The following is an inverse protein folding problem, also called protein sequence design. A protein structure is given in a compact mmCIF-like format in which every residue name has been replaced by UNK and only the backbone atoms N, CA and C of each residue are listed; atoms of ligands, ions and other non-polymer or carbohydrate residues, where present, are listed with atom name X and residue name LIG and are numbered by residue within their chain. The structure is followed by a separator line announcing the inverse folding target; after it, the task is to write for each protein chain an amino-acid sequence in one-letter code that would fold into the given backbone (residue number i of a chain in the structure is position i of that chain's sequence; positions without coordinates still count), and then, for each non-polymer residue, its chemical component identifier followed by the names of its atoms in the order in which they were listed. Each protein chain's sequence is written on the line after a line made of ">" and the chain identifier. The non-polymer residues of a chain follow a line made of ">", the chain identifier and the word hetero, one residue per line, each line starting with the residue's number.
data_IF_927840439824
#
_entry.id   IF_927840439824
#
_cell.length_a   1.000
_cell.length_b   1.000
_cell.length_c   1.000
_cell.angle_alpha   90.00
_cell.angle_beta   90.00
_cell.angle_gamma   90.00
#
_symmetry.space_group_name_H-M   'P 1'
#
loop_
_entity.id
_entity.type
_entity.pdbx_description
1 polymer ?
#
# COMPACT_ATOMS: atom_id res chain seq x y z
N UNK A 1 13.86 25.26 9.60
CA UNK A 1 14.16 24.97 10.85
C UNK A 1 14.01 25.59 11.70
N UNK A 2 12.90 25.50 13.06
CA UNK A 2 13.17 25.62 14.19
C UNK A 2 13.56 25.04 15.13
N UNK A 3 13.95 26.00 16.24
CA UNK A 3 15.03 24.82 17.76
C UNK A 3 15.88 24.66 17.30
N UNK A 4 17.03 25.21 16.44
CA UNK A 4 18.40 25.03 16.35
C UNK A 4 18.90 24.84 17.50
N UNK A 5 18.61 25.49 18.58
CA UNK A 5 19.91 25.59 19.82
C UNK A 5 19.49 24.53 20.57
N UNK A 6 18.17 23.63 20.37
CA UNK A 6 18.29 22.93 20.93
C UNK A 6 18.77 21.17 20.27
N UNK A 7 18.32 21.31 18.67
CA UNK A 7 19.03 20.85 17.83
C UNK A 7 20.98 20.42 18.27
N UNK A 8 21.41 21.61 17.94
CA UNK A 8 23.26 21.51 18.21
C UNK A 8 23.20 20.73 19.72
N UNK A 9 22.54 20.99 20.75
CA UNK A 9 22.48 20.37 22.13
C UNK A 9 22.40 18.82 22.05
N UNK A 10 21.22 18.07 21.63
CA UNK A 10 21.30 16.79 21.21
C UNK A 10 21.71 16.16 20.39
N UNK A 11 22.76 16.84 18.97
CA UNK A 11 23.12 16.16 18.37
C UNK A 11 24.85 16.08 18.87
N UNK A 12 25.22 17.18 20.04
CA UNK A 12 26.54 16.55 20.00
C UNK A 12 26.16 15.67 21.53
N UNK A 13 25.30 15.51 21.94
CA UNK A 13 24.88 14.51 23.26
C UNK A 13 25.02 13.40 22.88
N UNK A 14 23.84 12.92 22.14
CA UNK A 14 23.87 11.59 21.12
C UNK A 14 24.31 11.17 20.35
N UNK A 15 25.90 12.42 19.55
CA UNK A 15 26.63 12.04 18.75
C UNK A 15 26.54 11.23 17.84
N UNK A 16 25.32 12.32 16.66
CA UNK A 16 24.22 11.43 15.76
C UNK A 16 23.30 12.46 15.18
N UNK A 17 23.13 12.56 13.93
CA UNK A 17 22.07 13.29 13.45
C UNK A 17 20.65 13.41 14.18
N UNK A 18 20.11 14.71 14.08
CA UNK A 18 18.79 15.09 14.68
C UNK A 18 18.28 13.98 13.76
N UNK A 19 18.09 14.33 13.05
CA UNK A 19 17.18 12.70 12.21
C UNK A 19 17.37 11.72 12.52
N UNK A 20 18.76 11.14 12.63
CA UNK A 20 18.88 9.82 13.41
C UNK A 20 17.85 9.48 14.17
N UNK A 21 18.43 10.26 15.28
CA UNK A 21 17.99 10.29 16.73
C UNK A 21 16.41 10.19 16.84
N UNK A 22 15.73 10.90 15.81
CA UNK A 22 13.97 11.26 15.75
C UNK A 22 13.77 9.93 14.97
N UNK A 23 14.42 9.31 14.16
CA UNK A 23 14.09 7.66 13.31
C UNK A 23 14.43 7.01 14.50
N UNK A 24 15.26 6.72 15.48
CA UNK A 24 15.43 5.79 16.05
C UNK A 24 14.02 5.69 17.25
N UNK A 25 13.90 6.84 17.66
CA UNK A 25 12.38 7.61 19.03
C UNK A 25 11.33 7.11 18.05
N UNK A 26 11.09 7.34 17.03
CA UNK A 26 9.76 7.96 16.21
C UNK A 26 9.67 6.27 14.85
N UNK A 27 10.06 6.24 14.76
CA UNK A 27 10.10 4.62 13.88
C UNK A 27 10.09 3.51 14.38
N UNK A 28 12.20 3.58 15.21
CA UNK A 28 12.51 2.07 15.85
C UNK A 28 11.52 2.00 16.80
N UNK A 29 11.65 2.56 17.28
CA UNK A 29 11.08 2.43 19.23
C UNK A 29 9.76 2.73 19.09
N UNK A 30 8.83 3.21 18.23
CA UNK A 30 7.81 3.88 18.19
C UNK A 30 7.01 4.58 19.41
N UNK A 31 7.97 5.88 20.16
CA UNK A 31 7.88 6.01 20.82
C UNK A 31 6.73 7.48 20.28
N UNK A 32 5.70 7.76 21.49
CA UNK A 32 4.38 9.02 21.39
C UNK A 32 5.22 10.28 21.66
N UNK A 33 4.85 11.41 21.54
CA UNK A 33 5.52 12.59 21.72
C UNK A 33 5.47 12.59 22.86
N UNK A 34 4.75 12.33 24.36
CA UNK A 34 5.14 12.63 25.19
C UNK A 34 6.64 11.76 25.82
N UNK A 35 6.66 10.49 25.58
CA UNK A 35 7.89 10.02 25.83
C UNK A 35 9.34 10.04 25.26
N UNK A 36 8.82 10.52 23.94
CA UNK A 36 10.26 11.08 23.18
C UNK A 36 11.16 12.27 23.56
N UNK A 37 9.85 13.06 24.13
CA UNK A 37 10.08 14.21 24.72
C UNK A 37 10.91 14.40 25.95
N UNK A 38 10.28 13.29 26.74
CA UNK A 38 11.18 13.25 27.91
C UNK A 38 12.37 12.48 27.51
N UNK A 39 12.48 11.80 26.68
CA UNK A 39 13.91 10.74 26.20
C UNK A 39 15.17 12.23 26.08
N UNK A 40 14.42 13.10 25.26
CA UNK A 40 15.46 13.95 24.58
C UNK A 40 15.47 14.98 26.02
N UNK A 41 15.00 15.64 26.80
CA UNK A 41 14.75 16.58 28.17
C UNK A 41 14.45 17.68 26.85
N UNK A 42 13.37 17.46 26.29
CA UNK A 42 12.99 18.62 25.77
C UNK A 42 11.46 18.74 25.73
N UNK A 43 10.85 20.24 25.26
CA UNK A 43 9.36 20.61 25.31
C UNK A 43 8.70 19.60 24.41
N UNK A 44 7.89 18.93 24.74
CA UNK A 44 7.18 18.24 23.85
C UNK A 44 6.63 18.85 22.41
N UNK A 45 6.25 20.34 22.37
CA UNK A 45 6.12 20.89 21.38
C UNK A 45 7.27 20.67 19.97
N UNK A 46 8.64 21.07 20.67
CA UNK A 46 9.99 20.62 19.57
C UNK A 46 10.10 19.43 19.24
N UNK A 47 9.46 18.04 20.55
CA UNK A 47 9.90 17.14 19.67
C UNK A 47 8.62 16.52 18.99
N UNK A 48 7.37 17.36 18.60
CA UNK A 48 6.24 17.50 17.49
C UNK A 48 6.77 17.71 16.50
N UNK A 49 7.29 19.20 16.60
CA UNK A 49 7.93 19.82 15.37
C UNK A 49 9.04 19.29 14.78
N UNK A 50 9.91 18.78 15.31
CA UNK A 50 10.86 17.67 14.58
C UNK A 50 10.05 16.52 13.98
N UNK A 51 9.53 15.98 14.64
CA UNK A 51 8.89 14.58 14.14
C UNK A 51 7.82 14.93 12.70
N UNK A 52 7.26 15.97 13.00
CA UNK A 52 6.35 16.39 11.54
C UNK A 52 7.28 16.80 10.59
N UNK A 53 8.58 17.73 10.80
CA UNK A 53 9.67 18.21 9.74
C UNK A 53 10.37 17.20 9.41
N UNK A 54 10.75 16.03 9.99
CA UNK A 54 11.26 14.83 9.03
C UNK A 54 10.33 13.58 9.08
N UNK A 55 9.00 13.76 8.96
CA UNK A 55 7.60 13.02 8.81
C UNK A 55 7.80 11.78 9.11
N UNK A 56 7.94 11.54 10.74
CA UNK A 56 7.96 10.42 10.86
C UNK A 56 6.62 10.15 11.94
N UNK A 57 5.56 10.34 11.26
CA UNK A 57 4.09 10.31 11.69
C UNK A 57 3.54 8.95 10.68
N UNK A 58 3.23 8.17 11.63
CA UNK A 58 2.65 7.16 11.20
C UNK A 58 1.88 7.21 9.77
N UNK A 59 1.49 8.33 9.61
CA UNK A 59 0.42 8.33 8.24
C UNK A 59 1.39 8.91 7.47
N UNK A 60 2.43 9.51 7.38
CA UNK A 60 3.51 10.28 6.21
C UNK A 60 4.07 9.15 6.34
N UNK A 61 5.04 8.22 7.01
CA UNK A 61 5.12 7.21 6.68
C UNK A 61 4.22 5.84 5.85
N UNK A 62 3.83 5.81 5.79
CA UNK A 62 2.95 4.96 4.84
C UNK A 62 2.08 5.98 4.24
N UNK A 63 2.16 7.00 3.97
CA UNK A 63 1.65 7.48 2.68
C UNK A 63 3.48 7.60 1.31
N UNK A 64 3.76 7.58 2.27
CA UNK A 64 5.73 7.62 1.81
C UNK A 64 6.19 6.59 1.49
N UNK A 65 5.37 5.33 2.08
CA UNK A 65 5.83 4.15 1.58
C UNK A 65 4.91 3.64 0.57
N UNK A 66 3.47 4.12 0.50
CA UNK A 66 2.76 4.35 -0.91
C UNK A 66 2.80 4.66 -2.39
N UNK A 67 3.71 5.74 -1.77
CA UNK A 67 3.97 6.42 -2.71
C UNK A 67 5.66 5.65 -3.76
N UNK A 68 6.52 5.15 -3.21
CA UNK A 68 7.06 4.30 -2.97
C UNK A 68 6.96 2.91 -4.17
N UNK A 69 5.69 2.10 -3.54
CA UNK A 69 5.16 1.30 -3.97
C UNK A 69 4.67 0.87 -5.26
N UNK A 70 3.66 2.56 -5.65
CA UNK A 70 3.33 3.13 -6.54
C UNK A 70 4.42 3.07 -8.10
N UNK A 71 5.49 3.71 -7.71
CA UNK A 71 7.19 3.80 -8.55
C UNK A 71 7.19 2.35 -8.91
N UNK A 72 7.27 1.44 -8.40
CA UNK A 72 8.09 0.46 -8.28
C UNK A 72 6.86 -0.52 -9.37
N UNK A 73 5.42 -0.28 -9.08
CA UNK A 73 4.20 -0.82 -10.17
C UNK A 73 4.51 -0.32 -11.49
N UNK A 74 5.21 0.68 -11.84
CA UNK A 74 4.75 1.19 -12.68
C UNK A 74 6.06 0.41 -13.99
N UNK A 75 7.13 -0.26 -13.37
CA UNK A 75 7.95 -0.87 -14.25
C UNK A 75 7.43 -2.38 -13.76
N UNK A 76 6.60 -2.91 -13.32
CA UNK A 76 6.46 -4.00 -13.08
C UNK A 76 5.33 -4.33 -14.49
N UNK A 77 4.10 -3.24 -14.67
CA UNK A 77 2.99 -3.08 -15.76
C UNK A 77 4.00 -2.55 -17.40
N UNK A 78 5.22 -2.37 -16.81
CA UNK A 78 5.72 -1.93 -18.22
C UNK A 78 5.68 -3.30 -19.37
N UNK A 79 5.83 -4.72 -18.63
CA UNK A 79 6.34 -5.42 -19.41
C UNK A 79 4.92 -5.71 -19.79
N UNK A 80 3.88 -6.02 -18.92
CA UNK A 80 2.38 -6.46 -18.97
C UNK A 80 1.83 -6.01 -20.17
N UNK A 81 1.87 -4.35 -20.28
CA UNK A 81 1.26 -3.67 -21.40
C UNK A 81 1.83 -3.68 -22.67
N UNK A 82 3.22 -4.17 -23.19
CA UNK A 82 3.73 -4.79 -24.45
C UNK A 82 3.10 -5.83 -24.85
N UNK A 83 2.57 -6.41 -24.08
CA UNK A 83 1.81 -8.05 -24.44
C UNK A 83 0.34 -7.70 -24.54
N UNK A 84 0.12 -6.80 -23.78
CA UNK A 84 -1.95 -6.41 -23.46
C UNK A 84 -2.67 -6.05 -24.98
N UNK A 85 -3.55 -6.75 -25.16
CA UNK A 85 -4.50 -6.61 -26.62
C UNK A 85 -5.69 -5.96 -25.88
N UNK A 86 -5.89 -4.81 -25.90
CA UNK A 86 -7.20 -4.28 -25.30
C UNK A 86 -8.09 -4.50 -26.04
N UNK A 87 -7.45 -4.62 -27.62
CA UNK A 87 -9.05 -4.77 -28.42
C UNK A 87 -9.52 -5.93 -28.82
N UNK A 88 -9.39 -6.99 -28.21
CA UNK A 88 -10.17 -8.30 -28.37
C UNK A 88 -11.00 -8.19 -27.91
N UNK A 89 -11.75 -8.99 -28.76
CA UNK A 89 -13.72 -8.74 -28.43
C UNK A 89 -14.00 -9.86 -27.43
N UNK A 90 -14.90 -9.69 -26.76
CA UNK A 90 -15.29 -11.24 -25.55
C UNK A 90 -15.86 -12.02 -26.18
N UNK A 91 -15.43 -12.77 -26.34
CA UNK A 91 -15.83 -14.24 -27.02
C UNK A 91 -17.61 -14.75 -25.95
N UNK A 92 -17.34 -14.17 -24.68
CA UNK A 92 -19.00 -15.01 -23.76
C UNK A 92 -19.92 -13.85 -23.58
N UNK A 93 -19.54 -12.93 -24.66
CA UNK A 93 -20.30 -11.59 -24.26
C UNK A 93 -21.81 -11.59 -24.05
N UNK A 94 -22.13 -12.29 -24.67
CA UNK A 94 -23.99 -12.86 -24.87
C UNK A 94 -24.32 -13.90 -23.72
N UNK A 95 -23.12 -14.30 -22.99
CA UNK A 95 -23.61 -15.42 -21.80
C UNK A 95 -22.95 -14.94 -20.56
N UNK A 96 -24.40 -14.83 -20.02
CA UNK A 96 -24.32 -14.94 -18.40
C UNK A 96 -23.93 -16.13 -17.68
N UNK A 97 -22.36 -15.96 -17.66
CA UNK A 97 -21.46 -17.34 -17.32
C UNK A 97 -20.88 -16.77 -16.37
N UNK A 98 -19.65 -17.59 -15.74
CA UNK A 98 -18.72 -17.71 -14.84
C UNK A 98 -17.76 -17.38 -15.95
N UNK A 99 -17.60 -17.82 -16.99
CA UNK A 99 -16.29 -18.00 -17.77
C UNK A 99 -16.63 -16.29 -18.46
N UNK A 100 -17.50 -15.79 -18.83
CA UNK A 100 -17.78 -14.68 -18.82
C UNK A 100 -17.52 -13.26 -18.21
N UNK A 101 -17.79 -13.98 -17.23
CA UNK A 101 -17.39 -13.12 -15.97
C UNK A 101 -15.98 -12.59 -15.57
N UNK A 102 -15.10 -13.77 -15.84
CA UNK A 102 -14.12 -14.06 -15.74
C UNK A 102 -13.42 -13.42 -16.61
N UNK A 103 -13.86 -13.33 -18.54
CA UNK A 103 -13.46 -12.92 -19.22
C UNK A 103 -13.39 -11.26 -19.19
N UNK A 104 -14.37 -11.08 -18.86
CA UNK A 104 -14.66 -9.54 -18.38
C UNK A 104 -13.65 -8.80 -17.10
N UNK A 105 -13.25 -9.62 -15.99
CA UNK A 105 -12.13 -9.34 -14.74
C UNK A 105 -10.71 -9.43 -15.54
N UNK A 106 -10.65 -10.38 -16.17
CA UNK A 106 -9.59 -10.34 -17.07
C UNK A 106 -9.10 -9.14 -18.23
N UNK A 107 -10.05 -8.63 -18.52
CA UNK A 107 -10.05 -7.75 -19.74
C UNK A 107 -9.86 -6.74 -18.81
N UNK A 108 -10.77 -6.35 -17.70
CA UNK A 108 -10.41 -5.16 -16.81
C UNK A 108 -9.05 -4.93 -15.85
N UNK A 109 -8.49 -6.03 -15.66
CA UNK A 109 -7.33 -5.97 -15.21
C UNK A 109 -6.12 -5.43 -16.14
N UNK A 110 -6.10 -5.93 -17.68
CA UNK A 110 -5.72 -5.27 -18.45
C UNK A 110 -5.55 -4.39 -18.75
N UNK A 111 -6.82 -3.64 -18.56
CA UNK A 111 -7.09 -1.75 -18.91
C UNK A 111 -6.73 -0.88 -17.32
N UNK A 112 -6.87 -1.66 -16.49
CA UNK A 112 -5.96 -1.19 -15.03
C UNK A 112 -4.91 -1.25 -14.73
N UNK A 113 -4.28 -2.13 -15.33
CA UNK A 113 -3.00 -2.35 -15.41
C UNK A 113 -2.06 -1.49 -16.39
N UNK A 114 -2.59 -1.11 -17.64
CA UNK A 114 -2.60 -0.34 -18.73
C UNK A 114 -2.53 1.30 -18.06
N UNK A 115 -3.59 1.34 -17.80
CA UNK A 115 -3.86 2.74 -17.05
C UNK A 115 -3.21 3.43 -16.24
N UNK A 116 -2.44 2.23 -15.01
CA UNK A 116 -1.93 2.39 -14.04
C UNK A 116 -0.35 3.12 -14.54
N UNK A 117 -0.03 2.18 -15.87
CA UNK A 117 1.01 2.68 -16.40
C UNK A 117 1.00 3.29 -17.30
N UNK A 118 0.01 3.87 -18.25
CA UNK A 118 0.11 5.43 -18.73
C UNK A 118 0.13 6.95 -17.50
N UNK A 119 -0.56 6.51 -16.32
CA UNK A 119 -1.10 7.31 -15.54
C UNK A 119 0.12 7.85 -14.20
N UNK A 120 1.29 6.48 -14.18
CA UNK A 120 2.34 6.74 -13.28
C UNK A 120 1.54 6.12 -12.31
N UNK A 121 0.29 5.50 -11.87
CA UNK A 121 -0.64 5.16 -10.52
C UNK A 121 -1.28 6.60 -10.50
N UNK A 122 -1.14 7.37 -10.75
CA UNK A 122 -2.13 8.69 -10.29
C UNK A 122 -3.61 8.95 -10.73
N UNK A 123 -4.11 8.02 -11.69
CA UNK A 123 -5.16 7.55 -12.06
C UNK A 123 -6.29 6.84 -11.19
N UNK A 124 -7.21 7.62 -10.27
CA UNK A 124 -7.93 7.14 -9.14
C UNK A 124 -8.81 5.62 -9.33
N UNK A 125 -9.19 5.31 -11.28
CA UNK A 125 -9.37 4.35 -11.31
C UNK A 125 -8.79 3.15 -11.48
N UNK A 126 -7.38 3.17 -11.89
CA UNK A 126 -6.41 2.25 -11.50
C UNK A 126 -6.66 1.83 -10.07
N UNK A 127 -6.81 2.65 -9.24
CA UNK A 127 -6.93 1.50 -7.94
C UNK A 127 -7.62 1.18 -7.80
N UNK A 128 -8.87 0.43 -9.06
CA UNK A 128 -9.64 -0.40 -8.73
C UNK A 128 -8.88 -1.77 -9.43
N UNK A 129 -7.91 -1.72 -9.56
CA UNK A 129 -7.26 -2.70 -10.31
C UNK A 129 -6.95 -3.91 -8.85
N UNK A 130 -6.67 -3.86 -7.58
CA UNK A 130 -6.72 -4.53 -6.68
C UNK A 130 -8.35 -5.40 -6.69
N UNK A 131 -9.36 -5.09 -7.10
CA UNK A 131 -10.80 -5.42 -6.86
C UNK A 131 -10.83 -6.40 -7.86
N UNK A 132 -10.47 -5.83 -8.93
CA UNK A 132 -10.71 -6.99 -10.23
C UNK A 132 -9.03 -8.54 -10.00
N UNK A 133 -8.47 -8.19 -9.66
CA UNK A 133 -7.10 -9.26 -9.03
C UNK A 133 -8.03 -9.51 -8.27
N UNK A 134 -8.44 -9.51 -6.92
CA UNK A 134 -9.28 -10.49 -6.11
C UNK A 134 -10.36 -10.98 -6.92
N UNK A 135 -11.06 -10.69 -7.17
CA UNK A 135 -12.04 -11.29 -8.08
C UNK A 135 -12.10 -12.39 -9.07
N UNK A 136 -10.71 -12.05 -9.54
CA UNK A 136 -10.62 -12.86 -10.53
C UNK A 136 -9.68 -14.02 -9.94
N UNK A 137 -9.16 -14.04 -8.13
CA UNK A 137 -8.46 -15.27 -7.74
C UNK A 137 -10.05 -15.81 -7.24
N UNK A 138 -11.25 -15.54 -6.69
CA UNK A 138 -12.64 -16.04 -5.95
C UNK A 138 -12.77 -16.59 -7.12
N UNK A 139 -12.62 -16.50 -8.78
CA UNK A 139 -13.22 -17.41 -9.72
C UNK A 139 -12.26 -18.33 -9.82
N UNK A 140 -11.20 -18.30 -9.46
CA UNK A 140 -9.91 -19.46 -9.75
C UNK A 140 -10.44 -20.38 -8.40
N UNK A 141 -10.52 -19.87 -7.20
CA UNK A 141 -10.62 -20.58 -6.06
C UNK A 141 -12.05 -21.29 -6.59
N UNK A 142 -12.97 -20.57 -7.11
CA UNK A 142 -14.23 -21.57 -7.40
C UNK A 142 -13.94 -22.56 -8.24
N UNK A 143 -13.34 -22.62 -9.54
CA UNK A 143 -12.60 -23.41 -10.34
C UNK A 143 -12.33 -24.75 -10.00
N UNK A 144 -11.29 -24.66 -8.90
CA UNK A 144 -10.23 -25.73 -8.44
C UNK A 144 -11.27 -26.21 -6.99
N UNK A 145 -12.09 -25.82 -6.64
CA UNK A 145 -13.02 -26.39 -5.44
C UNK A 145 -12.72 -26.00 -4.43
N UNK A 146 -11.48 -24.68 -4.04
CA UNK A 146 -10.62 -24.56 -2.92
C UNK A 146 -12.04 -23.91 -2.14
N UNK A 147 -12.95 -22.97 -2.94
CA UNK A 147 -14.00 -21.86 -2.19
C UNK A 147 -14.65 -23.01 -1.50
N UNK A 148 -15.08 -24.29 -2.37
CA UNK A 148 -16.27 -24.52 -2.29
C UNK A 148 -15.80 -25.68 -1.11
N UNK A 149 -14.65 -26.26 -1.10
CA UNK A 149 -14.29 -26.47 0.41
C UNK A 149 -14.55 -25.88 1.82
N UNK A 150 -13.92 -24.75 1.55
CA UNK A 150 -14.11 -23.31 2.57
C UNK A 150 -15.38 -23.34 3.12
N UNK A 151 -16.09 -22.88 2.06
CA UNK A 151 -17.94 -23.26 2.40
C UNK A 151 -17.97 -24.47 3.06
N UNK A 152 -17.82 -25.34 2.78
CA UNK A 152 -18.25 -26.72 3.40
C UNK A 152 -17.51 -26.66 5.10
N UNK A 153 -16.42 -26.68 4.99
CA UNK A 153 -15.75 -26.59 6.40
C UNK A 153 -16.35 -25.88 7.04
N UNK A 154 -16.73 -24.22 7.24
CA UNK A 154 -17.60 -23.39 7.55
C UNK A 154 -19.07 -23.99 8.05
N UNK A 155 -19.57 -24.74 7.71
CA UNK A 155 -20.55 -25.16 7.76
C UNK A 155 -20.78 -26.06 9.07
N UNK A 156 -19.28 -27.24 8.77
CA UNK A 156 -19.34 -27.67 9.82
C UNK A 156 -19.18 -27.55 11.00
N UNK A 157 -18.56 -26.60 11.35
CA UNK A 157 -18.16 -25.58 12.84
C UNK A 157 -19.59 -24.81 13.10
N UNK A 158 -21.01 -24.83 12.98
CA UNK A 158 -21.91 -24.74 13.24
C UNK A 158 -22.92 -25.29 13.27
N UNK A 159 -23.11 -26.83 13.57
CA UNK A 159 -23.63 -28.27 13.88
C UNK A 159 -22.74 -28.83 14.82
N UNK A 160 -21.69 -27.80 15.61
CA UNK A 160 -21.07 -28.88 16.76
C UNK A 160 -21.49 -28.08 18.36
#
# INVERSE_FOLDING_TARGET
>A
MRYLQYKGLIEREYKKSLKKIMYGLCVEKGLNASDGAKTLGIAKEIFVYWRHYYRFERKQLLFDQTVRDLDSFQDLYAEDVKSMNLSKKLEFEDEASIQGLEEVIVHMIDYYKYLHYKSSGMSLDAAKLPLFEFSHNVVERYRTGDLVYEAKSHNQHLDQ
#
